data_IF_478909949308
#
_entry.id   IF_478909949308
#
_cell.length_a   1.000
_cell.length_b   1.000
_cell.length_c   1.000
_cell.angle_alpha   90.00
_cell.angle_beta   90.00
_cell.angle_gamma   90.00
#
_symmetry.space_group_name_H-M   'P 1'
#
loop_
_entity.id
_entity.type
_entity.pdbx_description
1 polymer ?
#
# COMPACT_ATOMS: atom_id res chain seq x y z
N UNK A 1 -21.99 -13.12 -0.29
CA UNK A 1 -23.22 -12.81 -0.94
C UNK A 1 -23.15 -11.77 -0.25
N UNK A 2 -23.28 -10.28 -0.71
CA UNK A 2 -23.48 -9.03 -0.46
C UNK A 2 -25.25 -8.76 -0.57
N UNK A 3 -26.00 -8.49 0.26
CA UNK A 3 -27.53 -8.48 0.17
C UNK A 3 -27.86 -7.12 0.61
N UNK A 4 -27.71 -5.86 -0.21
CA UNK A 4 -28.40 -4.84 0.21
C UNK A 4 -29.81 -4.96 0.02
N UNK A 5 -30.59 -4.72 1.50
CA UNK A 5 -32.05 -4.06 1.89
C UNK A 5 -32.24 -2.68 1.25
N UNK A 6 -31.21 -2.09 1.78
CA UNK A 6 -31.60 -0.41 1.64
C UNK A 6 -29.85 -0.01 0.31
N UNK A 7 -30.68 1.66 -0.24
CA UNK A 7 -30.01 2.04 -1.29
C UNK A 7 -28.85 2.17 -0.65
N UNK A 8 -28.93 2.43 0.76
CA UNK A 8 -27.47 3.32 1.40
C UNK A 8 -26.82 2.09 1.77
N UNK A 9 -27.08 0.35 1.92
CA UNK A 9 -26.50 -0.59 2.06
C UNK A 9 -25.76 -0.73 0.76
N UNK A 10 -26.72 -0.48 -0.05
CA UNK A 10 -26.23 -0.84 -1.98
C UNK A 10 -24.76 0.26 -2.16
N UNK A 11 -25.12 1.47 -1.63
CA UNK A 11 -24.23 2.31 -1.77
C UNK A 11 -22.36 2.40 -1.16
N UNK A 12 -23.14 1.66 -0.01
CA UNK A 12 -21.72 0.97 1.44
C UNK A 12 -20.99 0.20 0.33
N UNK A 13 -21.73 -0.68 0.00
CA UNK A 13 -21.09 -2.39 -0.75
C UNK A 13 -20.38 -1.70 -1.95
N UNK A 14 -20.92 -0.89 -2.72
CA UNK A 14 -20.64 -0.97 -3.82
C UNK A 14 -18.94 0.09 -4.22
N UNK A 15 -18.77 0.85 -3.38
CA UNK A 15 -18.04 2.17 -2.78
C UNK A 15 -16.91 1.05 -2.45
N UNK A 16 -16.91 0.46 -1.46
CA UNK A 16 -16.05 -1.06 -0.74
C UNK A 16 -15.93 -1.90 -1.70
N UNK A 17 -16.61 -2.30 -2.29
CA UNK A 17 -15.93 -3.21 -3.49
C UNK A 17 -15.24 -2.38 -4.47
N UNK A 18 -15.45 -1.24 -4.35
CA UNK A 18 -14.11 -0.52 -5.69
C UNK A 18 -13.09 -0.32 -5.07
N UNK A 19 -13.08 0.18 -3.81
CA UNK A 19 -11.43 0.22 -3.00
C UNK A 19 -11.26 -1.24 -3.04
N UNK A 20 -11.93 -2.44 -2.79
CA UNK A 20 -10.86 -3.65 -2.74
C UNK A 20 -10.39 -3.92 -4.11
N UNK A 21 -10.90 -3.89 -4.92
CA UNK A 21 -10.39 -3.95 -6.32
C UNK A 21 -9.23 -2.98 -6.41
N UNK A 22 -9.63 -1.85 -5.94
CA UNK A 22 -8.03 -1.09 -6.52
C UNK A 22 -7.00 -1.22 -5.08
N UNK A 23 -7.14 -1.87 -4.10
CA UNK A 23 -6.12 -2.57 -3.56
C UNK A 23 -5.48 -4.10 -3.70
N UNK A 24 -6.40 -4.59 -4.48
CA UNK A 24 -6.01 -5.74 -4.80
C UNK A 24 -5.40 -5.58 -6.20
N UNK A 25 -5.46 -5.03 -7.30
CA UNK A 25 -4.66 -4.45 -8.01
C UNK A 25 -3.56 -3.63 -7.78
N UNK A 26 -3.35 -2.93 -6.36
CA UNK A 26 -2.31 -1.91 -6.36
C UNK A 26 -2.19 -0.98 -7.39
N UNK A 27 -3.12 -0.42 -7.75
CA UNK A 27 -3.59 0.94 -8.49
C UNK A 27 -4.95 0.71 -8.40
N UNK A 28 -5.43 2.37 -9.12
CA UNK A 28 -6.69 2.75 -9.58
C UNK A 28 -6.80 2.18 -10.94
N UNK A 29 -8.05 2.04 -11.72
CA UNK A 29 -8.21 1.72 -12.88
C UNK A 29 -9.74 2.22 -12.42
N UNK A 30 -10.07 3.27 -12.82
CA UNK A 30 -11.74 3.60 -13.36
C UNK A 30 -12.85 4.13 -11.88
N UNK A 31 -12.29 4.65 -10.67
CA UNK A 31 -12.78 5.51 -9.74
C UNK A 31 -12.68 6.69 -9.16
N UNK A 32 -12.65 8.01 -10.22
CA UNK A 32 -12.38 9.16 -9.59
C UNK A 32 -13.03 9.66 -8.12
N UNK A 33 -14.52 8.84 -8.06
CA UNK A 33 -15.53 9.60 -7.49
C UNK A 33 -16.17 8.69 -6.65
N UNK A 34 -16.45 8.60 -5.07
CA UNK A 34 -17.94 7.13 -4.73
C UNK A 34 -18.64 6.99 -5.84
N UNK A 35 -18.93 5.60 -6.34
CA UNK A 35 -20.37 5.92 -6.81
C UNK A 35 -21.48 6.08 -6.39
N UNK A 36 -22.60 6.93 -6.77
CA UNK A 36 -23.73 7.21 -6.46
C UNK A 36 -24.54 5.96 -7.32
N UNK A 37 -25.79 5.40 -6.12
CA UNK A 37 -26.99 4.56 -6.76
C UNK A 37 -27.85 4.71 -6.50
N UNK A 38 -28.22 5.11 -7.34
CA UNK A 38 -30.30 5.72 -7.95
C UNK A 38 -31.19 4.75 -7.68
N UNK A 39 -31.57 4.28 -6.93
CA UNK A 39 -33.30 3.49 -7.32
C UNK A 39 -33.73 3.49 -8.70
N UNK A 40 -34.25 2.81 -9.22
CA UNK A 40 -34.08 2.32 -10.63
C UNK A 40 -35.99 2.69 -10.42
N UNK A 41 -36.59 3.90 -11.08
CA UNK A 41 -37.82 4.03 -11.41
C UNK A 41 -38.35 2.95 -11.77
N UNK A 42 -39.57 2.64 -11.77
CA UNK A 42 -40.42 1.17 -12.41
C UNK A 42 -40.34 1.12 -13.73
N UNK A 43 -40.70 2.77 -14.53
CA UNK A 43 -41.08 2.83 -16.05
C UNK A 43 -39.46 3.01 -17.03
N UNK A 44 -38.44 2.75 -16.36
CA UNK A 44 -37.36 3.10 -17.04
C UNK A 44 -37.26 1.38 -17.86
N UNK A 45 -36.88 1.96 -19.22
CA UNK A 45 -36.22 1.12 -20.04
C UNK A 45 -35.24 0.15 -19.67
N UNK A 46 -35.17 -1.13 -19.92
CA UNK A 46 -33.95 -1.64 -19.42
C UNK A 46 -32.45 -1.03 -19.73
N UNK A 47 -31.64 -1.06 -19.17
CA UNK A 47 -30.04 -0.28 -18.78
C UNK A 47 -29.20 -1.31 -20.28
N UNK A 48 -28.88 -0.68 -21.08
CA UNK A 48 -27.82 -0.89 -21.69
C UNK A 48 -26.86 -1.99 -21.02
N UNK A 49 -27.10 -3.43 -20.92
CA UNK A 49 -26.59 -4.42 -20.53
C UNK A 49 -24.18 -4.22 -20.71
N UNK A 50 -24.00 -3.67 -19.67
CA UNK A 50 -22.52 -3.72 -19.78
C UNK A 50 -21.96 -4.93 -19.40
N UNK A 51 -21.47 -5.77 -19.77
CA UNK A 51 -20.62 -6.62 -19.40
C UNK A 51 -19.43 -5.91 -19.26
N UNK A 52 -18.80 -5.95 -17.54
CA UNK A 52 -17.34 -5.87 -17.26
C UNK A 52 -16.82 -7.23 -16.88
N UNK A 53 -15.87 -8.06 -17.41
CA UNK A 53 -15.28 -8.96 -16.92
C UNK A 53 -13.90 -8.81 -16.29
N UNK A 54 -13.83 -8.45 -14.93
CA UNK A 54 -12.69 -8.35 -14.48
C UNK A 54 -12.26 -9.74 -13.93
N UNK A 55 -10.55 -9.59 -13.76
CA UNK A 55 -9.64 -10.73 -13.04
C UNK A 55 -10.16 -10.55 -11.86
N UNK A 56 -10.01 -11.71 -10.86
CA UNK A 56 -9.96 -11.19 -9.30
C UNK A 56 -11.34 -10.45 -8.86
N UNK A 57 -12.47 -10.13 -9.47
CA UNK A 57 -13.65 -9.60 -8.81
C UNK A 57 -13.80 -10.81 -7.96
N UNK A 58 -13.86 -12.16 -7.79
CA UNK A 58 -14.56 -12.34 -6.70
C UNK A 58 -13.57 -12.72 -5.35
N UNK A 59 -12.37 -12.50 -5.35
CA UNK A 59 -11.58 -12.05 -4.34
C UNK A 59 -11.36 -10.58 -4.06
N UNK A 60 -12.30 -9.18 -5.02
CA UNK A 60 -12.17 -7.96 -4.57
C UNK A 60 -13.62 -8.22 -3.14
N UNK A 61 -15.05 -8.65 -4.09
CA UNK A 61 -16.00 -9.40 -3.17
C UNK A 61 -15.94 -10.05 -1.93
N UNK A 62 -14.92 -10.73 -2.23
CA UNK A 62 -14.09 -11.61 -0.02
C UNK A 62 -13.63 -10.16 0.66
N UNK A 63 -12.76 -9.73 0.04
CA UNK A 63 -11.82 -8.52 0.55
C UNK A 63 -13.19 -7.80 1.29
N UNK A 64 -14.06 -7.25 0.14
CA UNK A 64 -14.61 -6.31 0.85
C UNK A 64 -15.65 -7.20 2.01
N UNK A 65 -16.34 -8.10 1.66
CA UNK A 65 -16.94 -8.59 2.70
C UNK A 65 -16.44 -8.84 4.09
N UNK A 66 -14.98 -9.18 4.12
CA UNK A 66 -14.46 -9.45 5.28
C UNK A 66 -13.95 -7.88 5.94
N UNK A 67 -13.70 -6.55 5.08
CA UNK A 67 -13.23 -5.54 5.82
C UNK A 67 -14.39 -4.73 6.38
N UNK A 68 -16.36 -5.39 5.91
CA UNK A 68 -17.28 -4.22 5.73
C UNK A 68 -17.81 -4.82 7.06
N UNK A 69 -16.90 -5.95 8.43
CA UNK A 69 -17.46 -6.39 9.69
C UNK A 69 -16.56 -5.16 10.29
N UNK A 70 -15.70 -4.62 10.00
CA UNK A 70 -15.10 -3.40 10.80
C UNK A 70 -15.12 -1.97 10.12
N UNK A 71 -15.36 -0.85 11.13
CA UNK A 71 -15.69 0.59 10.05
C UNK A 71 -14.13 1.22 9.54
N UNK A 72 -13.02 0.46 11.15
CA UNK A 72 -11.68 0.79 10.74
C UNK A 72 -10.85 0.21 9.23
N UNK A 73 -11.37 -0.88 9.17
CA UNK A 73 -11.09 -1.72 8.29
C UNK A 73 -11.48 -1.15 6.86
N UNK A 74 -12.99 -0.81 6.61
CA UNK A 74 -13.38 -0.51 5.53
C UNK A 74 -12.52 1.02 5.60
N UNK A 75 -12.44 1.68 6.25
CA UNK A 75 -11.87 3.32 6.02
C UNK A 75 -10.17 2.93 5.82
N UNK A 76 -9.61 1.63 6.08
CA UNK A 76 -8.32 1.53 5.29
C UNK A 76 -8.55 1.19 3.89
N UNK A 77 -9.11 0.65 3.82
CA UNK A 77 -9.66 0.40 1.68
C UNK A 77 -10.20 1.43 0.91
N UNK A 78 -10.60 2.03 1.36
CA UNK A 78 -11.05 3.71 1.40
C UNK A 78 -9.94 4.57 1.19
N UNK A 79 -9.29 4.86 2.01
CA UNK A 79 -8.31 5.94 2.38
C UNK A 79 -6.93 5.48 1.72
N UNK A 80 -6.21 4.13 1.49
CA UNK A 80 -5.37 3.93 0.28
C UNK A 80 -5.73 3.60 -0.88
N UNK A 81 -7.47 3.46 -1.65
CA UNK A 81 -7.92 4.00 -2.81
C UNK A 81 -7.83 5.11 -3.00
N UNK A 82 -7.99 6.17 -1.93
CA UNK A 82 -8.04 7.13 -2.60
C UNK A 82 -6.20 7.76 -2.43
N UNK A 83 -5.54 7.25 -1.78
CA UNK A 83 -4.04 7.68 -2.24
C UNK A 83 -3.75 7.55 -3.62
N UNK A 84 -4.20 5.96 -4.07
CA UNK A 84 -3.67 5.60 -5.27
C UNK A 84 -4.17 6.65 -6.51
N UNK A 85 -5.93 7.33 -6.09
CA UNK A 85 -6.18 8.64 -6.98
C UNK A 85 -5.52 10.08 -6.60
N UNK A 86 -4.66 9.95 -5.87
CA UNK A 86 -3.37 11.00 -6.02
C UNK A 86 -2.66 10.90 -6.64
N UNK A 87 -2.03 10.16 -7.02
CA UNK A 87 -0.47 9.31 -7.33
C UNK A 87 -0.81 7.62 -7.34
N UNK A 88 -0.96 6.87 -8.61
CA UNK A 88 -1.02 5.59 -9.17
C UNK A 88 -0.04 5.44 -10.19
N UNK A 89 1.07 5.43 -10.56
CA UNK A 89 2.08 4.97 -11.74
C UNK A 89 1.82 3.75 -11.94
N UNK A 90 1.38 3.68 -13.22
CA UNK A 90 1.31 2.14 -14.14
C UNK A 90 2.46 1.19 -13.61
N UNK A 91 1.82 -0.01 -13.40
CA UNK A 91 3.25 -0.71 -12.94
C UNK A 91 4.37 -0.82 -13.43
N UNK A 92 4.54 -1.09 -14.91
CA UNK A 92 5.09 -1.28 -15.51
C UNK A 92 6.25 0.23 -15.75
N UNK A 93 5.60 1.17 -15.80
CA UNK A 93 6.82 2.56 -15.43
C UNK A 93 7.55 2.12 -13.56
N UNK A 94 7.05 1.16 -12.86
CA UNK A 94 7.81 0.84 -11.97
C UNK A 94 8.29 -0.22 -11.88
N UNK A 95 8.46 -1.25 -13.40
CA UNK A 95 9.76 -1.64 -13.55
C UNK A 95 11.03 -1.54 -13.53
N UNK A 96 12.03 -2.12 -12.79
CA UNK A 96 13.48 -1.73 -12.59
C UNK A 96 14.20 -1.57 -13.90
N UNK A 97 13.39 -2.03 -15.38
CA UNK A 97 14.28 -2.08 -16.67
C UNK A 97 14.10 -0.73 -17.25
N UNK A 98 12.64 -0.19 -16.69
CA UNK A 98 11.80 0.69 -17.58
C UNK A 98 12.65 2.25 -16.75
N UNK A 99 13.02 3.03 -17.42
CA UNK A 99 14.28 4.05 -16.98
C UNK A 99 13.71 4.37 -15.41
N UNK A 100 14.98 4.12 -14.81
CA UNK A 100 14.93 4.46 -13.56
C UNK A 100 15.12 5.93 -13.17
N UNK A 101 15.00 6.35 -13.95
CA UNK A 101 15.42 7.84 -14.23
C UNK A 101 13.56 8.65 -14.41
N UNK A 102 12.54 7.87 -14.59
CA UNK A 102 11.39 8.70 -14.93
C UNK A 102 10.63 9.22 -13.89
N UNK A 103 10.65 9.20 -12.74
CA UNK A 103 10.34 9.73 -11.85
C UNK A 103 11.09 10.36 -10.74
N UNK A 104 11.41 11.17 -11.50
CA UNK A 104 12.95 12.27 -10.71
C UNK A 104 11.93 13.53 -9.61
N UNK A 105 12.71 14.01 -8.98
CA UNK A 105 12.23 14.82 -7.91
C UNK A 105 11.15 16.29 -9.24
N UNK A 106 9.73 16.74 -8.92
CA UNK A 106 9.38 16.85 -9.76
C UNK A 106 9.73 18.72 -9.09
N UNK A 107 9.67 19.53 -10.56
CA UNK A 107 9.58 20.95 -9.99
C UNK A 107 8.44 21.48 -10.15
N UNK A 108 7.40 21.06 -10.05
CA UNK A 108 6.10 22.06 -10.29
C UNK A 108 5.34 21.49 -9.03
N UNK A 109 5.55 22.25 -7.69
CA UNK A 109 4.34 22.59 -7.16
C UNK A 109 3.04 21.30 -6.25
N UNK A 110 2.21 21.42 -8.18
CA UNK A 110 1.20 20.54 -7.81
C UNK A 110 2.17 19.21 -7.57
N UNK A 111 2.69 18.07 -8.39
CA UNK A 111 3.04 17.16 -7.96
C UNK A 111 3.44 17.01 -6.34
N UNK A 112 3.99 17.65 -5.74
CA UNK A 112 4.53 18.01 -4.48
C UNK A 112 2.93 17.75 -3.59
N UNK A 113 2.17 18.05 -3.50
CA UNK A 113 0.73 18.48 -3.42
C UNK A 113 0.01 16.84 -3.52
N UNK A 114 0.26 16.40 -4.50
CA UNK A 114 0.06 14.84 -4.86
C UNK A 114 0.55 14.03 -3.97
N UNK A 115 1.92 13.88 -4.29
CA UNK A 115 2.33 13.09 -3.63
C UNK A 115 2.41 13.28 -1.72
N UNK A 116 2.64 14.32 -1.07
CA UNK A 116 2.20 14.42 -0.23
C UNK A 116 1.01 13.61 0.48
N UNK A 117 -0.04 14.06 -0.50
CA UNK A 117 -1.75 13.64 0.12
C UNK A 117 -1.83 11.88 0.46
N UNK A 118 -0.94 11.22 -1.12
CA UNK A 118 -0.91 9.79 -1.52
C UNK A 118 0.05 9.55 -0.04
N UNK A 119 1.22 9.98 0.06
CA UNK A 119 1.89 8.83 1.73
C UNK A 119 0.93 9.51 2.76
N UNK A 120 0.45 10.39 3.00
CA UNK A 120 -0.72 10.84 4.12
C UNK A 120 -1.56 10.04 4.54
N UNK A 121 -2.58 10.05 3.05
CA UNK A 121 -3.68 8.93 2.84
C UNK A 121 -3.43 7.01 3.43
N UNK A 122 -2.06 6.74 2.27
CA UNK A 122 -1.79 5.35 2.48
C UNK A 122 -0.99 5.27 3.79
N UNK A 123 -0.38 5.76 4.74
CA UNK A 123 0.06 5.95 6.08
C UNK A 123 -1.72 5.69 7.00
N UNK A 124 -2.00 7.01 6.49
CA UNK A 124 -3.50 6.58 7.15
C UNK A 124 -4.59 5.72 7.29
N UNK A 125 -4.30 4.59 6.61
CA UNK A 125 -4.73 3.72 6.02
C UNK A 125 -4.13 2.30 7.13
N UNK A 126 -2.62 2.57 7.25
CA UNK A 126 -1.96 1.73 8.22
C UNK A 126 -2.48 1.96 9.66
N UNK A 127 -2.91 3.38 10.01
CA UNK A 127 -3.43 3.94 11.39
C UNK A 127 -4.73 3.40 11.54
N UNK A 128 -5.91 3.45 10.49
CA UNK A 128 -7.19 2.29 10.46
C UNK A 128 -6.93 1.34 11.29
N UNK A 129 -5.89 0.33 10.36
CA UNK A 129 -5.95 -1.26 10.70
C UNK A 129 -4.69 -1.05 12.35
N UNK A 130 -4.56 -0.03 13.09
CA UNK A 130 -4.10 -0.44 14.41
C UNK A 130 -2.70 -0.97 14.30
N UNK A 131 -1.67 -0.64 13.24
CA UNK A 131 -0.33 -0.80 12.53
C UNK A 131 1.05 0.29 12.58
N UNK A 132 0.27 1.19 13.04
CA UNK A 132 0.88 2.38 12.97
C UNK A 132 2.05 2.23 14.17
N UNK A 133 3.17 3.29 14.07
CA UNK A 133 4.56 3.43 15.39
C UNK A 133 3.60 4.15 16.19
N UNK A 134 3.29 3.76 16.96
CA UNK A 134 3.10 4.41 18.54
C UNK A 134 4.47 5.11 19.31
N UNK A 135 4.79 6.45 18.83
CA UNK A 135 6.02 6.54 19.18
C UNK A 135 5.51 7.80 19.53
N UNK A 136 6.04 8.84 20.84
CA UNK A 136 6.20 10.11 20.99
C UNK A 136 7.57 10.59 21.56
N UNK A 137 7.68 12.05 22.18
CA UNK A 137 8.82 12.49 22.95
C UNK A 137 9.60 11.50 23.96
N UNK A 138 8.67 11.41 24.59
CA UNK A 138 9.34 10.50 25.89
C UNK A 138 9.46 9.41 25.61
N UNK A 139 8.68 8.65 24.89
CA UNK A 139 8.45 6.67 24.22
C UNK A 139 8.93 7.12 23.01
N UNK A 140 10.26 7.28 22.22
CA UNK A 140 10.90 7.57 20.92
C UNK A 140 10.74 6.03 20.43
N UNK A 141 10.63 5.78 19.14
CA UNK A 141 10.91 4.42 18.15
C UNK A 141 12.25 3.92 18.04
N UNK A 142 12.88 5.35 18.41
CA UNK A 142 14.85 4.58 18.11
C UNK A 142 14.93 5.38 19.33
N UNK A 143 15.90 4.92 19.83
CA UNK A 143 16.79 5.31 20.96
C UNK A 143 18.07 6.07 20.75
N UNK A 144 18.56 7.14 21.30
CA UNK A 144 19.32 8.05 20.85
C UNK A 144 20.93 7.58 20.38
N UNK A 145 21.21 6.17 20.58
CA UNK A 145 21.90 5.25 19.44
C UNK A 145 21.84 4.65 18.37
N UNK A 146 20.60 4.99 18.26
CA UNK A 146 19.86 4.13 16.63
C UNK A 146 19.32 2.67 16.92
N UNK A 147 19.21 2.52 17.81
CA UNK A 147 18.91 1.04 18.38
C UNK A 147 17.10 1.25 18.74
N UNK A 148 16.07 0.50 18.46
CA UNK A 148 14.74 0.38 18.43
C UNK A 148 14.79 0.42 20.20
N UNK A 149 13.70 1.08 20.45
CA UNK A 149 13.34 1.51 22.01
C UNK A 149 12.56 0.07 22.05
N UNK A 150 12.78 -0.82 23.11
CA UNK A 150 12.85 -2.13 23.06
C UNK A 150 10.52 -2.40 23.49
N UNK A 151 10.19 -1.13 24.58
CA UNK A 151 8.61 -1.17 24.61
C UNK A 151 8.06 -0.78 23.29
N UNK A 152 8.61 0.42 22.22
CA UNK A 152 8.22 0.54 21.12
C UNK A 152 8.09 -0.50 19.92
N UNK A 153 9.05 -1.37 20.30
CA UNK A 153 9.63 -2.51 19.06
C UNK A 153 8.54 -3.51 19.75
N UNK A 154 8.32 -4.40 21.11
CA UNK A 154 6.92 -4.89 21.09
C UNK A 154 6.30 -5.10 20.99
N UNK A 155 5.82 -3.47 21.31
CA UNK A 155 4.36 -3.47 21.34
C UNK A 155 3.90 -3.23 19.70
N UNK A 156 4.38 -2.93 18.92
CA UNK A 156 4.74 -3.07 17.56
C UNK A 156 4.30 -4.63 16.90
N UNK A 157 5.45 -5.49 16.89
CA UNK A 157 5.77 -6.71 17.02
C UNK A 157 4.49 -7.52 17.38
N UNK A 158 4.15 -7.40 18.41
CA UNK A 158 2.30 -7.89 18.84
C UNK A 158 1.22 -7.62 18.14
N UNK A 159 1.12 -6.44 17.38
CA UNK A 159 0.12 -5.68 16.71
C UNK A 159 0.19 -6.61 15.44
N UNK A 160 1.17 -6.51 15.12
CA UNK A 160 1.40 -7.58 13.74
C UNK A 160 1.25 -8.40 13.31
N UNK A 161 1.79 -9.67 14.94
CA UNK A 161 1.58 -11.07 14.85
C UNK A 161 0.28 -11.13 15.29
N UNK A 162 -0.22 -10.52 15.95
CA UNK A 162 -1.86 -10.69 16.34
C UNK A 162 -2.87 -10.29 15.30
N UNK A 163 -2.49 -9.26 13.98
CA UNK A 163 -2.58 -9.43 12.80
C UNK A 163 -2.40 -10.21 11.76
N UNK A 164 -1.60 -11.31 12.11
CA UNK A 164 -1.33 -12.79 11.26
C UNK A 164 -0.22 -12.15 10.36
N UNK A 165 0.40 -11.31 10.59
CA UNK A 165 1.71 -10.90 9.68
C UNK A 165 3.01 -11.33 10.07
N UNK A 166 3.30 -12.06 9.26
CA UNK A 166 4.90 -12.42 9.77
C UNK A 166 5.86 -11.36 9.77
N UNK A 167 6.61 -11.20 10.74
CA UNK A 167 7.68 -10.60 11.53
C UNK A 167 8.78 -10.78 10.54
N UNK A 168 9.38 -12.33 10.14
CA UNK A 168 10.32 -12.38 9.15
C UNK A 168 10.36 -11.98 7.45
N UNK A 169 9.03 -11.40 7.15
CA UNK A 169 9.11 -11.02 6.09
C UNK A 169 9.55 -9.49 5.85
N UNK A 170 10.01 -9.29 4.66
CA UNK A 170 10.51 -7.94 3.97
C UNK A 170 9.85 -7.52 3.02
N UNK A 171 9.74 -6.37 3.12
CA UNK A 171 9.17 -5.05 2.36
C UNK A 171 10.23 -4.39 1.61
N UNK A 172 9.94 -4.70 0.03
CA UNK A 172 10.78 -4.39 -0.91
C UNK A 172 10.79 -2.37 -0.94
N UNK A 173 11.18 -1.86 -0.45
CA UNK A 173 11.99 -0.33 -0.73
C UNK A 173 12.63 0.40 -2.10
N UNK A 174 11.53 0.78 -2.91
CA UNK A 174 12.09 1.32 -3.97
C UNK A 174 12.71 2.26 -4.05
N UNK A 175 13.91 2.59 -4.59
CA UNK A 175 14.91 3.71 -4.63
C UNK A 175 15.73 3.42 -6.24
N UNK A 176 15.32 4.73 -6.88
CA UNK A 176 15.71 5.53 -7.88
C UNK A 176 15.99 6.05 -8.42
N UNK A 177 17.54 6.52 -9.59
CA UNK A 177 17.81 7.96 -9.89
C UNK A 177 18.70 8.13 -8.57
N UNK A 178 19.28 9.48 -8.62
CA UNK A 178 19.84 10.13 -7.65
C UNK A 178 19.57 9.93 -6.64
N UNK A 179 19.96 10.05 -5.33
CA UNK A 179 19.55 10.19 -3.94
C UNK A 179 18.90 11.30 -3.31
N UNK A 180 17.25 11.20 -3.14
CA UNK A 180 16.60 12.87 -2.71
C UNK A 180 17.57 13.20 -1.31
N UNK A 181 16.95 14.37 -1.35
CA UNK A 181 16.96 14.60 0.46
C UNK A 181 16.22 14.25 1.55
N UNK A 182 15.53 13.54 0.92
CA UNK A 182 14.68 12.45 1.93
C UNK A 182 15.49 11.20 2.32
N UNK A 183 16.18 10.84 1.10
CA UNK A 183 16.94 9.68 1.47
C UNK A 183 18.75 9.92 2.11
N UNK A 184 18.87 10.97 1.71
CA UNK A 184 20.13 11.78 2.72
C UNK A 184 19.81 11.78 4.02
N UNK A 185 18.72 12.40 4.56
CA UNK A 185 18.04 12.72 5.66
C UNK A 185 17.67 11.18 6.77
N UNK A 186 16.81 10.41 5.61
CA UNK A 186 16.93 8.81 6.35
C UNK A 186 17.12 7.76 5.78
N UNK A 187 18.13 7.29 4.97
CA UNK A 187 18.57 6.19 4.64
C UNK A 187 17.49 4.59 5.12
N UNK A 188 16.97 4.19 3.65
CA UNK A 188 16.32 3.09 4.57
C UNK A 188 16.96 1.60 4.77
N UNK A 189 16.92 1.32 6.14
CA UNK A 189 17.75 0.12 6.71
C UNK A 189 17.84 -1.09 5.88
N UNK A 190 18.81 -1.57 5.06
CA UNK A 190 18.80 -2.75 4.20
C UNK A 190 18.90 -3.87 5.19
N UNK A 191 17.70 -4.70 4.95
CA UNK A 191 18.10 -6.11 5.07
C UNK A 191 18.37 -6.96 4.18
N UNK A 192 18.76 -6.66 3.32
CA UNK A 192 18.88 -7.51 2.02
C UNK A 192 18.84 -6.60 0.01
N UNK A 193 19.68 -7.07 -0.30
CA UNK A 193 19.54 -6.25 -1.62
C UNK A 193 18.57 -7.46 -2.71
N UNK A 194 17.94 -7.34 -3.54
CA UNK A 194 17.29 -7.46 -4.58
C UNK A 194 18.07 -7.92 -5.79
N UNK A 195 18.16 -8.94 -6.34
CA UNK A 195 19.14 -9.19 -7.58
C UNK A 195 19.17 -8.50 -8.74
N UNK A 196 18.49 -7.83 -8.85
CA UNK A 196 18.21 -6.59 -9.48
C UNK A 196 18.69 -4.66 -9.34
N UNK A 197 18.77 -5.16 -7.94
CA UNK A 197 19.39 -3.60 -7.76
C UNK A 197 20.64 -3.76 -7.92
N UNK A 198 20.84 -2.80 -9.52
CA UNK A 198 22.22 -2.28 -9.94
C UNK A 198 21.93 -0.81 -10.33
N UNK A 199 23.64 0.15 -10.49
CA UNK A 199 23.43 0.98 -10.75
C UNK A 199 22.50 2.26 -10.19
N UNK A 200 21.25 2.49 -10.65
CA UNK A 200 20.44 3.88 -11.00
C UNK A 200 19.57 2.91 -9.97
N UNK A 201 19.76 1.55 -10.47
CA UNK A 201 18.44 0.66 -9.46
C UNK A 201 19.14 0.25 -7.91
N UNK A 202 18.11 1.11 -6.77
CA UNK A 202 18.99 0.79 -5.60
C UNK A 202 17.66 0.40 -4.36
N UNK A 203 16.91 -0.19 -5.46
CA UNK A 203 16.01 -0.94 -4.34
C UNK A 203 16.33 -1.77 -3.07
N UNK A 204 16.08 -2.29 -2.09
CA UNK A 204 16.39 -2.46 -1.05
C UNK A 204 14.93 -3.48 -0.27
N UNK A 205 15.68 -5.01 0.23
CA UNK A 205 14.89 -5.03 0.90
C UNK A 205 14.97 -4.46 2.90
N UNK A 206 13.47 -4.23 2.95
CA UNK A 206 13.65 -3.30 4.65
C UNK A 206 12.77 -4.53 5.33
N UNK A 207 12.80 -4.60 6.40
CA UNK A 207 12.30 -5.59 7.92
C UNK A 207 10.89 -5.07 7.91
N UNK A 208 9.81 -5.17 7.68
CA UNK A 208 8.56 -4.74 8.13
C UNK A 208 8.42 -3.15 8.84
N UNK A 209 8.66 -3.16 10.18
CA UNK A 209 8.59 -2.62 11.47
C UNK A 209 10.09 -1.21 10.74
N UNK A 210 10.60 -1.56 10.53
CA UNK A 210 12.05 -0.36 9.40
C UNK A 210 11.15 0.03 8.57
N UNK A 211 10.23 -0.63 7.94
CA UNK A 211 9.99 0.36 6.89
C UNK A 211 8.38 0.81 7.25
N UNK A 212 7.10 0.36 8.10
CA UNK A 212 6.39 1.20 8.85
C UNK A 212 7.40 2.45 9.54
N UNK A 213 8.77 2.43 10.18
CA UNK A 213 9.26 3.71 10.70
C UNK A 213 9.91 5.11 9.71
N UNK A 214 9.63 4.42 8.57
CA UNK A 214 10.01 5.42 7.44
C UNK A 214 8.79 6.38 6.98
N UNK A 215 7.87 5.08 6.62
CA UNK A 215 6.39 5.40 5.90
C UNK A 215 6.12 6.52 7.00
N UNK A 216 6.25 5.97 8.27
CA UNK A 216 5.32 6.98 9.95
C UNK A 216 6.22 8.23 9.51
N UNK A 217 7.79 8.73 8.92
CA UNK A 217 8.40 9.51 9.41
C UNK A 217 8.55 10.03 7.83
N UNK A 218 8.08 9.95 6.98
CA UNK A 218 7.35 10.20 5.87
C UNK A 218 6.88 11.22 6.00
N UNK A 219 5.21 10.54 6.47
CA UNK A 219 3.79 11.31 6.81
C UNK A 219 3.68 12.31 7.40
N UNK A 220 5.08 12.04 8.89
CA UNK A 220 5.32 13.40 9.49
C UNK A 220 5.87 14.72 9.10
N UNK A 221 7.14 14.07 8.22
CA UNK A 221 7.67 15.26 7.24
C UNK A 221 7.11 15.37 6.21
N UNK A 222 5.95 15.13 5.33
CA UNK A 222 5.39 15.35 4.15
C UNK A 222 3.27 15.93 4.21
N UNK A 223 3.76 16.34 6.13
CA UNK A 223 2.37 16.77 6.07
C UNK A 223 1.65 17.81 5.51
N UNK A 224 0.44 17.85 4.98
CA UNK A 224 0.10 18.73 4.01
C UNK A 224 -0.13 20.43 4.35
N UNK A 225 -0.12 20.75 5.85
CA UNK A 225 -0.35 21.75 6.24
C UNK A 225 0.48 22.84 5.81
N UNK A 226 1.72 22.30 5.77
CA UNK A 226 2.71 23.33 5.34
C UNK A 226 4.08 22.38 4.72
N UNK A 227 4.28 22.61 3.60
CA UNK A 227 5.57 22.03 2.90
C UNK A 227 6.96 22.46 3.00
N UNK A 228 7.46 21.59 3.92
CA UNK A 228 8.81 21.83 4.23
C UNK A 228 9.65 21.46 3.05
N UNK A 229 10.89 21.91 2.52
CA UNK A 229 11.91 21.71 1.81
C UNK A 229 12.10 19.77 1.50
N UNK A 230 11.82 19.38 2.36
CA UNK A 230 11.74 17.65 2.52
C UNK A 230 10.68 17.00 1.45
N UNK A 231 9.31 17.62 1.73
CA UNK A 231 7.94 17.51 1.10
C UNK A 231 8.26 17.80 -0.24
N UNK A 232 9.06 18.64 -0.72
CA UNK A 232 9.15 19.34 -2.45
C UNK A 232 10.42 18.13 -2.91
N UNK A 233 11.13 17.50 -2.47
CA UNK A 233 12.06 16.38 -2.86
C UNK A 233 11.14 15.29 -2.73
N UNK A 234 10.05 14.67 -2.74
CA UNK A 234 9.24 13.68 -2.95
C UNK A 234 9.08 13.66 -4.23
N UNK A 235 9.29 12.21 -4.46
CA UNK A 235 9.03 11.69 -5.84
C UNK A 235 7.83 10.30 -5.74
N UNK A 236 7.55 9.76 -7.09
CA UNK A 236 6.55 8.28 -7.24
C UNK A 236 6.76 7.94 -6.51
N UNK A 237 8.38 7.27 -6.43
CA UNK A 237 8.64 6.44 -5.67
C UNK A 237 7.99 5.60 -3.90
N UNK A 238 8.45 7.62 -3.38
CA UNK A 238 8.10 7.62 -1.57
C UNK A 238 6.47 7.10 -1.88
N UNK A 239 6.10 8.06 -2.53
CA UNK A 239 4.46 7.56 -2.54
C UNK A 239 4.37 6.26 -2.86
N UNK A 240 4.55 5.52 -3.48
CA UNK A 240 4.78 3.94 -3.92
C UNK A 240 5.55 3.00 -3.00
N UNK A 241 6.05 3.41 -2.31
CA UNK A 241 6.22 2.51 -0.87
C UNK A 241 5.15 2.52 0.16
N UNK A 242 4.93 3.71 0.28
CA UNK A 242 3.82 3.46 1.42
C UNK A 242 2.66 2.83 1.24
N UNK A 243 2.37 3.27 -0.01
CA UNK A 243 1.32 2.53 -0.63
C UNK A 243 1.59 1.20 -0.76
N UNK A 244 2.11 0.48 -1.50
CA UNK A 244 2.78 -0.81 -1.49
C UNK A 244 3.10 -1.46 -0.15
N UNK A 245 3.43 -0.87 0.89
CA UNK A 245 3.55 -1.12 2.24
C UNK A 245 2.29 -1.14 3.04
N UNK A 246 1.11 -0.55 2.70
CA UNK A 246 -0.20 -0.32 3.29
C UNK A 246 -1.28 -2.04 2.60
N UNK A 247 -0.72 -1.88 1.23
CA UNK A 247 -1.07 -2.88 0.25
C UNK A 247 -0.84 -4.15 0.85
N UNK A 248 0.20 -4.30 1.38
CA UNK A 248 1.31 -5.39 1.64
C UNK A 248 0.27 -6.16 3.40
N UNK A 249 0.21 -4.75 4.07
CA UNK A 249 0.03 -5.31 5.15
C UNK A 249 -1.78 -5.46 5.74
N UNK A 250 -2.64 -4.86 4.46
CA UNK A 250 -3.91 -4.96 4.20
C UNK A 250 -3.93 -6.66 3.43
N UNK A 251 -3.25 -6.55 2.90
CA UNK A 251 -3.34 -7.99 2.41
C UNK A 251 -3.32 -9.19 3.04
N UNK A 252 -1.74 -8.95 3.75
CA UNK A 252 -1.86 -10.00 4.63
C UNK A 252 -2.75 -10.21 5.87
N UNK A 253 -3.10 -9.26 6.64
CA UNK A 253 -3.98 -9.08 7.82
C UNK A 253 -5.27 -9.90 7.16
N UNK A 254 -6.22 -9.75 5.85
CA UNK A 254 -6.86 -10.38 5.45
C UNK A 254 -7.09 -11.63 4.36
N UNK A 255 -5.60 -12.16 4.43
CA UNK A 255 -5.27 -13.65 4.02
C UNK A 255 -5.21 -13.80 1.97
N UNK A 256 -4.84 -12.43 1.71
CA UNK A 256 -4.84 -12.22 0.38
C UNK A 256 -3.12 -12.30 -0.36
N UNK A 257 -2.33 -12.29 0.51
CA UNK A 257 -0.79 -11.86 0.25
C UNK A 257 -0.76 -13.02 -0.67
N UNK A 258 -0.47 -14.17 0.36
CA UNK A 258 0.32 -15.55 0.05
C UNK A 258 -0.40 -16.17 -1.17
N UNK A 259 -1.72 -15.71 -1.65
CA UNK A 259 -2.23 -16.17 -2.72
C UNK A 259 -2.00 -15.26 -4.16
N UNK A 260 -1.40 -14.14 -3.99
CA UNK A 260 -0.28 -13.55 -5.08
C UNK A 260 0.85 -14.31 -5.39
N UNK A 261 1.45 -14.49 -4.18
CA UNK A 261 2.70 -15.33 -4.03
C UNK A 261 2.72 -16.16 -4.83
N UNK A 262 1.87 -17.02 -4.71
CA UNK A 262 1.49 -18.35 -5.35
C UNK A 262 0.76 -18.55 -6.71
N UNK A 263 0.50 -17.51 -7.09
CA UNK A 263 -0.45 -16.95 -8.61
C UNK A 263 0.94 -16.86 -9.30
N UNK A 264 1.57 -15.86 -9.20
CA UNK A 264 3.24 -15.66 -9.70
C UNK A 264 4.37 -16.53 -9.86
N UNK A 265 4.25 -17.66 -8.99
CA UNK A 265 5.58 -18.76 -9.46
C UNK A 265 5.13 -19.96 -9.66
N UNK A 266 5.37 -20.01 -11.61
CA UNK A 266 5.14 -21.30 -11.90
C UNK A 266 6.01 -22.66 -10.85
N UNK A 267 5.69 -23.24 -10.35
CA UNK A 267 5.99 -24.62 -9.40
C UNK A 267 6.41 -25.50 -10.07
N UNK A 268 7.73 -25.16 -10.28
CA UNK A 268 8.73 -25.92 -11.26
C UNK A 268 8.84 -26.99 -9.97
N UNK A 269 7.97 -27.74 -10.33
CA UNK A 269 8.53 -29.40 -9.19
C UNK A 269 10.10 -30.08 -9.59
N UNK A 270 10.93 -29.54 -8.53
CA UNK A 270 12.43 -29.33 -9.22
C UNK A 270 12.35 -31.61 -8.31
N UNK A 271 11.81 -32.28 -9.29
CA UNK A 271 11.94 -33.54 -9.06
C UNK A 271 13.40 -33.92 -8.68
N UNK A 272 13.84 -33.98 -7.37
CA UNK A 272 14.77 -34.82 -7.05
C UNK A 272 14.48 -36.19 -7.75
N UNK A 273 15.38 -36.59 -8.79
CA UNK A 273 15.61 -37.99 -9.21
C UNK A 273 16.74 -37.95 -8.35
N UNK A 274 16.40 -38.57 -7.28
CA UNK A 274 17.45 -39.83 -6.57
C UNK A 274 18.62 -40.53 -7.14
N UNK A 275 19.67 -40.03 -7.31
CA UNK A 275 20.54 -40.96 -7.37
C UNK A 275 20.95 -41.57 -6.74
N UNK A 276 20.85 -43.06 -6.41
CA UNK A 276 21.89 -44.31 -5.92
C UNK A 276 20.59 -45.64 -6.67
N UNK A 277 21.39 -46.28 -7.50
CA UNK A 277 21.94 -47.29 -7.78
C UNK A 277 22.06 -48.01 -8.96
#
# INVERSE_FOLDING_TARGET
MIRAQKSSQAQQAINLLGSAIAVLDGSITFIPEPFSIEPRPADTAAPSKMFMSKAGLLRACELANRASRKRSSSYALHKLALSYQSSSPHLMDLHPGESPRRFQVQTDPIYHVYLANAVTLAYSAIEELGLEIRANAKNPSKMPDGTWNPVVRADIEQRLEKSGIDLSDTHLWTLRGPKTRIEKRRPPPSAGKPSWSRGNVRDVNVRLIDALALASWLRSTTTTHRFSETARSLTVYDAHNVQSLARHLIMDKFGFWQLQIRAGVPTRKIRREDGDR
#
